data_IF_020019201409
#
_entry.id   IF_020019201409
#
_cell.length_a   1.000
_cell.length_b   1.000
_cell.length_c   1.000
_cell.angle_alpha   90.00
_cell.angle_beta   90.00
_cell.angle_gamma   90.00
#
_symmetry.space_group_name_H-M   'P 1'
#
loop_
_entity.id
_entity.type
_entity.pdbx_description
1 polymer ?
#
# COMPACT_ATOMS: atom_id res chain seq x y z
N UNK A 1 -7.77 -4.48 -15.60
CA UNK A 1 -7.37 -4.92 -14.52
C UNK A 1 -7.53 -6.82 -14.71
N UNK A 2 -8.94 -7.43 -14.05
CA UNK A 2 -8.91 -8.15 -13.89
C UNK A 2 -8.66 -9.53 -15.26
N UNK A 3 -9.10 -9.05 -16.15
CA UNK A 3 -9.51 -9.56 -17.45
C UNK A 3 -7.86 -9.61 -17.88
N UNK A 4 -7.01 -8.48 -18.05
CA UNK A 4 -5.87 -8.63 -18.08
C UNK A 4 -4.84 -9.64 -17.49
N UNK A 5 -5.01 -9.77 -15.98
CA UNK A 5 -4.37 -10.47 -14.95
C UNK A 5 -5.04 -12.42 -15.81
N UNK A 6 -6.10 -12.18 -15.92
CA UNK A 6 -6.52 -13.56 -16.62
C UNK A 6 -6.27 -13.88 -17.64
N UNK A 7 -6.39 -12.98 -18.83
CA UNK A 7 -5.56 -13.27 -20.49
C UNK A 7 -3.84 -13.73 -20.37
N UNK A 8 -3.17 -12.88 -19.15
CA UNK A 8 -2.05 -13.16 -19.03
C UNK A 8 -1.74 -14.71 -18.36
N UNK A 9 -2.30 -15.12 -17.54
CA UNK A 9 -2.68 -16.53 -17.09
C UNK A 9 -2.83 -17.64 -18.18
N UNK A 10 -3.60 -16.90 -18.43
CA UNK A 10 -4.43 -18.41 -19.52
C UNK A 10 -2.82 -18.39 -20.73
N UNK A 11 -2.33 -17.78 -21.70
CA UNK A 11 -1.76 -17.35 -22.59
C UNK A 11 -0.47 -18.37 -21.60
N UNK A 12 0.28 -17.93 -20.39
CA UNK A 12 1.53 -18.59 -20.24
C UNK A 12 1.14 -19.57 -19.68
N UNK A 13 -0.04 -20.51 -19.11
CA UNK A 13 -0.28 -21.92 -18.87
C UNK A 13 -0.47 -23.07 -19.93
N UNK A 14 -0.47 -22.07 -21.12
CA UNK A 14 -0.81 -22.86 -22.25
C UNK A 14 0.60 -22.96 -23.27
N UNK A 15 1.18 -22.14 -22.54
CA UNK A 15 2.78 -22.39 -23.39
C UNK A 15 4.09 -22.77 -22.82
N UNK A 16 3.97 -22.77 -21.20
CA UNK A 16 4.67 -23.38 -20.31
C UNK A 16 4.26 -24.04 -19.10
N UNK A 17 3.16 -25.24 -19.43
CA UNK A 17 2.57 -25.82 -18.47
C UNK A 17 4.07 -25.79 -16.84
N UNK A 18 4.86 -26.57 -17.22
CA UNK A 18 5.99 -25.89 -15.37
C UNK A 18 5.80 -24.83 -14.79
N UNK A 19 5.67 -23.64 -15.13
CA UNK A 19 4.93 -22.35 -14.87
C UNK A 19 4.19 -22.76 -13.37
N UNK A 20 3.12 -23.54 -13.68
CA UNK A 20 2.51 -24.41 -12.70
C UNK A 20 2.91 -24.50 -10.99
N UNK A 21 4.22 -25.20 -11.41
CA UNK A 21 4.24 -25.16 -9.95
C UNK A 21 5.06 -23.94 -9.19
N UNK A 22 5.65 -22.88 -9.86
CA UNK A 22 5.95 -21.59 -9.75
C UNK A 22 4.80 -20.59 -9.04
N UNK A 23 3.37 -20.80 -9.93
CA UNK A 23 2.09 -19.95 -9.51
C UNK A 23 1.85 -20.83 -8.13
N UNK A 24 2.22 -21.48 -7.25
CA UNK A 24 1.50 -22.20 -6.13
C UNK A 24 2.41 -21.51 -4.99
N UNK A 25 3.79 -21.56 -4.88
CA UNK A 25 4.22 -20.24 -3.61
C UNK A 25 4.18 -19.39 -4.38
N UNK A 26 3.81 -18.57 -5.23
CA UNK A 26 3.89 -17.10 -5.70
C UNK A 26 2.59 -16.70 -5.06
N UNK A 27 1.34 -17.29 -5.21
CA UNK A 27 0.16 -17.28 -4.50
C UNK A 27 -0.19 -17.07 -3.45
N UNK A 28 0.73 -17.73 -2.61
CA UNK A 28 0.72 -18.02 -0.84
C UNK A 28 1.49 -16.89 -0.56
N UNK A 29 2.70 -16.43 -1.33
CA UNK A 29 3.13 -15.23 -0.89
C UNK A 29 2.01 -13.67 -1.19
N UNK A 30 1.29 -14.17 -2.14
CA UNK A 30 0.51 -13.43 -2.59
C UNK A 30 -0.76 -12.81 -1.39
N UNK A 31 -0.99 -13.83 -0.87
CA UNK A 31 -2.08 -13.62 0.03
C UNK A 31 -1.51 -13.16 1.27
N UNK A 32 -0.94 -13.78 1.78
CA UNK A 32 0.22 -13.47 3.25
C UNK A 32 0.18 -12.26 2.89
N UNK A 33 0.91 -11.40 1.91
CA UNK A 33 1.13 -10.08 1.87
C UNK A 33 0.33 -9.20 1.95
N UNK A 34 -1.24 -10.09 0.84
CA UNK A 34 -2.31 -8.92 1.30
C UNK A 34 -3.05 -8.74 2.00
N UNK A 35 -3.20 -9.91 3.26
CA UNK A 35 -3.73 -9.59 4.21
C UNK A 35 -2.86 -8.62 5.72
N UNK A 36 -1.15 -9.01 5.32
CA UNK A 36 -0.87 -8.43 6.51
C UNK A 36 -1.09 -6.51 6.09
N UNK A 37 -1.01 -6.37 4.31
CA UNK A 37 -1.67 -5.03 4.03
C UNK A 37 -2.75 -4.45 4.32
N UNK A 38 -4.15 -5.20 4.10
CA UNK A 38 -5.12 -4.99 4.65
C UNK A 38 -5.26 -4.49 6.04
N UNK A 39 -4.78 -5.44 7.01
CA UNK A 39 -4.66 -5.65 8.70
C UNK A 39 -4.01 -4.21 8.30
N UNK A 40 -2.89 -4.04 7.98
CA UNK A 40 -2.22 -2.24 8.63
C UNK A 40 -2.84 -1.59 7.52
N UNK A 41 -3.16 -1.41 6.58
CA UNK A 41 -4.15 -0.59 6.33
C UNK A 41 -5.20 0.00 6.55
N UNK A 42 -6.11 -1.06 7.26
CA UNK A 42 -7.35 -0.72 7.97
C UNK A 42 -7.07 0.05 9.29
N UNK A 43 -6.12 -0.33 10.28
CA UNK A 43 -5.46 0.46 11.05
C UNK A 43 -4.92 2.08 10.53
N UNK A 44 -4.21 2.21 9.48
CA UNK A 44 -3.64 3.04 9.26
C UNK A 44 -5.05 4.33 8.86
N UNK A 45 -6.41 3.75 7.89
CA UNK A 45 -6.84 4.63 7.72
C UNK A 45 -7.83 4.91 9.00
N UNK A 46 -7.71 4.13 10.43
CA UNK A 46 -8.65 4.36 11.52
C UNK A 46 -7.82 5.21 12.52
N UNK A 47 -6.70 5.27 12.37
CA UNK A 47 -5.77 6.15 13.08
C UNK A 47 -5.56 7.75 12.44
N UNK A 48 -5.80 7.56 11.13
CA UNK A 48 -6.18 8.48 10.32
C UNK A 48 -7.23 9.36 10.65
N UNK A 49 -8.48 8.73 10.81
CA UNK A 49 -9.32 9.95 11.59
C UNK A 49 -9.56 9.70 12.71
N UNK A 50 -9.01 8.77 13.48
CA UNK A 50 -9.01 9.61 14.94
C UNK A 50 -7.78 11.23 15.29
N UNK A 51 -6.58 10.90 14.66
CA UNK A 51 -6.05 12.12 14.27
C UNK A 51 -6.30 13.79 13.84
N UNK A 52 -7.14 13.05 12.95
CA UNK A 52 -7.64 14.39 11.95
C UNK A 52 -8.90 14.97 12.75
N UNK A 53 -9.63 14.22 13.58
CA UNK A 53 -10.91 14.77 14.39
C UNK A 53 -10.43 15.66 15.63
N UNK A 54 -9.27 15.80 16.08
CA UNK A 54 -8.81 16.73 17.69
C UNK A 54 -8.22 18.30 16.62
N UNK A 55 -7.68 18.12 15.31
CA UNK A 55 -7.63 19.00 14.92
C UNK A 55 -8.44 19.88 13.97
N UNK A 56 -9.95 19.50 13.52
CA UNK A 56 -10.81 19.90 13.49
C UNK A 56 -11.40 20.87 14.59
N UNK A 57 -11.59 19.67 15.82
CA UNK A 57 -12.05 20.17 17.29
C UNK A 57 -11.15 22.04 17.50
N UNK A 58 -10.00 21.74 17.73
CA UNK A 58 -9.39 22.74 18.23
C UNK A 58 -9.38 23.92 17.28
N UNK A 59 -9.62 23.77 16.28
CA UNK A 59 -9.89 24.69 14.93
C UNK A 59 -11.12 25.21 15.71
N UNK A 60 -12.27 24.84 15.66
CA UNK A 60 -13.60 25.25 16.17
C UNK A 60 -13.38 26.06 17.53
N UNK A 61 -12.48 25.16 18.42
CA UNK A 61 -12.31 26.01 19.36
C UNK A 61 -11.53 27.56 19.63
N UNK A 62 -10.83 27.63 18.74
CA UNK A 62 -9.74 28.70 18.51
C UNK A 62 -10.84 29.62 17.56
N UNK A 63 -11.38 29.31 16.99
CA UNK A 63 -12.22 30.47 16.30
C UNK A 63 -13.34 30.89 16.79
N UNK A 64 -13.95 29.99 18.12
CA UNK A 64 -15.15 30.40 19.14
C UNK A 64 -14.32 31.19 19.78
N UNK A 65 -13.22 30.95 20.48
CA UNK A 65 -11.97 31.97 21.64
C UNK A 65 -11.28 32.72 20.86
N UNK A 66 -11.24 33.69 20.01
CA UNK A 66 -10.07 34.11 19.06
C UNK A 66 -10.09 35.18 19.85
N UNK A 67 -11.31 36.06 20.58
CA UNK A 67 -11.25 37.41 20.96
C UNK A 67 -10.24 37.09 22.57
N UNK A 68 -10.80 36.12 23.22
CA UNK A 68 -10.21 35.81 24.53
C UNK A 68 -8.35 35.67 24.53
N UNK A 69 -8.25 34.57 23.15
CA UNK A 69 -7.15 34.51 22.83
C UNK A 69 -6.17 35.28 22.48
N UNK A 70 -6.77 36.43 21.59
CA UNK A 70 -5.83 37.55 21.30
C UNK A 70 -5.66 38.27 22.23
N UNK A 71 -6.75 38.68 23.31
CA UNK A 71 -6.82 39.31 24.62
C UNK A 71 -5.81 38.81 25.63
N UNK A 72 -5.26 37.67 25.83
CA UNK A 72 -4.29 37.18 26.46
C UNK A 72 -2.81 36.96 25.77
N UNK A 73 -3.16 37.62 24.58
CA UNK A 73 -1.47 37.45 23.80
C UNK A 73 -0.89 35.97 23.44
N UNK A 74 -2.00 34.76 23.57
CA UNK A 74 -1.88 33.36 23.56
C UNK A 74 -1.60 32.79 22.31
N UNK A 75 -1.65 33.51 21.09
CA UNK A 75 -1.43 33.11 19.73
C UNK A 75 -0.84 32.18 19.79
N UNK A 76 0.93 32.14 20.39
CA UNK A 76 1.77 31.18 20.24
C UNK A 76 1.56 29.88 20.77
N UNK A 77 0.68 29.99 21.90
CA UNK A 77 0.74 28.43 22.10
C UNK A 77 -0.33 27.49 21.42
N UNK A 78 -1.45 28.44 21.21
CA UNK A 78 -2.37 27.86 20.45
C UNK A 78 -1.78 27.35 18.93
N UNK A 79 -0.97 27.92 18.44
CA UNK A 79 0.01 27.86 17.18
C UNK A 79 0.81 26.33 17.40
N UNK A 80 1.29 26.69 18.31
CA UNK A 80 2.67 25.52 18.45
C UNK A 80 1.61 24.45 18.75
N UNK A 81 0.32 24.15 19.29
CA UNK A 81 -0.39 23.15 19.36
C UNK A 81 -1.49 22.52 18.58
N UNK A 82 -1.79 23.33 17.63
CA UNK A 82 -2.04 23.34 16.31
C UNK A 82 -0.89 22.28 15.55
N UNK A 83 -0.03 22.78 15.34
CA UNK A 83 1.24 22.23 14.73
C UNK A 83 1.53 20.80 15.04
N UNK A 84 1.66 20.54 16.55
CA UNK A 84 1.86 19.41 17.21
C UNK A 84 0.72 18.54 16.68
N UNK A 85 -0.67 18.38 16.48
CA UNK A 85 -1.39 17.76 16.04
C UNK A 85 -1.69 17.31 14.84
N UNK A 86 -0.81 18.65 13.72
CA UNK A 86 -0.83 18.27 12.50
C UNK A 86 0.27 17.28 12.46
N UNK A 87 1.47 17.67 12.57
CA UNK A 87 2.52 16.57 12.81
C UNK A 87 2.22 15.35 13.05
N UNK A 88 1.31 14.89 13.76
CA UNK A 88 1.09 14.04 14.03
C UNK A 88 0.24 13.04 13.32
N UNK A 89 -0.76 13.98 12.31
CA UNK A 89 -1.62 13.32 11.81
C UNK A 89 -0.36 13.32 10.61
N UNK A 90 0.05 14.44 10.16
CA UNK A 90 1.15 14.21 8.66
C UNK A 90 1.87 12.90 8.93
N UNK A 91 2.47 12.14 10.31
CA UNK A 91 3.13 10.93 10.35
C UNK A 91 2.12 9.45 9.92
N UNK A 92 0.64 9.67 10.60
CA UNK A 92 -0.15 8.53 10.45
C UNK A 92 -0.30 8.93 8.75
N UNK A 93 -0.48 9.72 7.95
CA UNK A 93 -0.75 9.70 6.21
C UNK A 93 0.69 9.10 5.84
N UNK A 94 2.19 9.68 5.99
CA UNK A 94 3.30 8.89 6.08
C UNK A 94 3.43 7.43 6.10
N UNK A 95 2.89 7.19 6.98
CA UNK A 95 2.94 5.62 7.38
C UNK A 95 2.13 4.64 6.18
N UNK A 96 0.80 5.24 6.04
CA UNK A 96 -0.15 5.10 4.86
C UNK A 96 0.31 5.24 3.62
N UNK A 97 0.81 6.01 3.01
CA UNK A 97 1.90 6.05 1.87
C UNK A 97 2.79 5.07 2.48
N UNK A 98 3.69 5.18 2.86
CA UNK A 98 4.81 4.05 2.65
C UNK A 98 4.27 2.64 3.04
N UNK A 99 2.93 2.22 3.12
CA UNK A 99 2.89 0.71 3.27
C UNK A 99 2.12 0.49 1.85
N UNK A 100 1.35 1.66 1.20
CA UNK A 100 1.05 1.46 -0.35
C UNK A 100 2.38 1.31 -1.06
N UNK A 101 3.34 2.23 -1.00
CA UNK A 101 4.78 1.81 -1.48
C UNK A 101 5.08 0.09 -1.62
N UNK A 102 5.13 -0.24 0.09
CA UNK A 102 5.88 -1.05 0.47
C UNK A 102 4.95 -2.84 -0.08
N UNK A 103 3.32 -2.77 -0.41
CA UNK A 103 3.27 -3.43 -1.03
C UNK A 103 3.61 -3.59 -2.42
N UNK A 104 3.10 -2.24 -3.19
CA UNK A 104 3.41 -2.43 -4.45
C UNK A 104 5.37 -2.89 -4.47
N UNK A 105 6.15 -2.41 -3.99
CA UNK A 105 7.77 -3.00 -4.49
C UNK A 105 7.48 -5.00 -3.94
N UNK A 106 6.78 -5.68 -3.23
CA UNK A 106 6.65 -6.36 -3.17
C UNK A 106 5.94 -7.58 -4.08
N UNK A 107 4.71 -6.86 -4.72
CA UNK A 107 3.78 -7.28 -6.00
C UNK A 107 4.91 -7.17 -6.97
N UNK A 108 5.96 -5.92 -7.34
CA UNK A 108 6.56 -6.09 -8.55
C UNK A 108 7.67 -7.01 -8.37
N UNK A 109 8.38 -7.09 -7.38
CA UNK A 109 9.09 -8.25 -6.93
C UNK A 109 8.72 -9.88 -7.44
N UNK A 110 7.50 -10.05 -6.81
CA UNK A 110 6.86 -11.43 -7.25
C UNK A 110 6.43 -11.39 -8.51
N UNK A 111 6.04 -10.49 -9.41
CA UNK A 111 5.96 -10.15 -11.02
C UNK A 111 7.42 -10.14 -11.43
N UNK A 112 8.14 -9.97 -11.09
CA UNK A 112 9.59 -10.29 -11.78
C UNK A 112 10.46 -11.73 -11.59
N UNK A 113 9.96 -12.12 -10.18
CA UNK A 113 10.93 -13.31 -10.57
C UNK A 113 9.78 -14.68 -11.17
N UNK A 114 8.18 -14.15 -11.54
CA UNK A 114 7.83 -15.28 -12.19
C UNK A 114 8.27 -14.75 -13.82
N UNK A 115 8.56 -13.61 -13.85
CA UNK A 115 8.66 -13.43 -15.75
C UNK A 115 10.41 -13.84 -15.65
N UNK A 116 11.16 -13.66 -14.84
CA UNK A 116 12.97 -14.65 -14.97
C UNK A 116 12.49 -16.19 -14.97
N UNK A 117 11.29 -16.49 -13.44
CA UNK A 117 11.11 -17.80 -13.87
C UNK A 117 10.56 -18.74 -15.31
N UNK A 118 10.06 -17.86 -16.09
CA UNK A 118 9.00 -17.79 -16.99
C UNK A 118 10.58 -18.14 -18.32
N UNK A 119 10.71 -16.96 -18.16
CA UNK A 119 12.03 -17.10 -19.44
C UNK A 119 12.95 -18.16 -19.09
N UNK A 120 13.83 -18.77 -17.71
CA UNK A 120 14.42 -19.78 -17.80
C UNK A 120 13.66 -21.05 -17.82
N UNK A 121 12.43 -21.34 -18.16
CA UNK A 121 11.91 -21.79 -18.57
C UNK A 121 11.71 -22.35 -20.17
N UNK A 122 11.01 -21.51 -20.64
CA UNK A 122 11.30 -21.33 -21.87
C UNK A 122 12.81 -21.52 -22.97
N UNK A 123 13.88 -21.12 -22.08
CA UNK A 123 15.07 -21.10 -22.51
C UNK A 123 15.71 -23.11 -22.27
N UNK A 124 15.25 -23.88 -21.19
CA UNK A 124 15.71 -24.62 -20.84
C UNK A 124 14.71 -25.20 -21.38
N UNK A 125 13.58 -25.62 -22.09
CA UNK A 125 12.64 -26.43 -22.76
C UNK A 125 13.35 -26.81 -24.17
N UNK A 126 13.61 -28.08 -24.32
CA UNK A 126 13.96 -29.04 -25.44
C UNK A 126 13.01 -28.31 -26.82
N UNK A 127 13.59 -28.48 -28.07
CA UNK A 127 12.83 -27.90 -28.75
C UNK A 127 11.84 -28.82 -29.67
N UNK A 128 11.96 -30.12 -29.21
CA UNK A 128 11.21 -30.90 -29.34
C UNK A 128 9.67 -31.06 -28.45
N UNK A 129 9.52 -30.00 -27.84
CA UNK A 129 8.11 -29.43 -27.33
C UNK A 129 7.28 -28.40 -28.25
N UNK A 130 8.22 -27.28 -29.08
CA UNK A 130 7.57 -26.49 -29.65
C UNK A 130 7.51 -27.07 -31.55
N UNK A 131 6.50 -27.78 -31.59
CA UNK A 131 6.84 -28.19 -33.27
C UNK A 131 5.54 -27.16 -33.60
N UNK A 132 5.91 -27.36 -35.40
CA UNK A 132 5.22 -25.87 -35.91
C UNK A 132 3.61 -26.07 -35.54
#
# INVERSE_FOLDING_TARGET
MLFQLLGILFVTSIITWPVFYAIIPLAYLYFSFQEYYLTTSRELSRLNGVTKAPIIEHFSESLSGAAVIRAFAQQPRFAHKNAERVDTNNRVAFHYGACTVWLGVHLELLGALLLCFSALMLVWLPPSVISP
#
